data_IF_331473058871
#
_entry.id   IF_331473058871
#
_cell.length_a   1.000
_cell.length_b   1.000
_cell.length_c   1.000
_cell.angle_alpha   90.00
_cell.angle_beta   90.00
_cell.angle_gamma   90.00
#
_symmetry.space_group_name_H-M   'P 1'
#
loop_
_entity.id
_entity.type
_entity.pdbx_description
1 polymer ?
#
# COMPACT_ATOMS: atom_id res chain seq x y z
N UNK A 1 -8.07 4.91 2.60
CA UNK A 1 -6.98 4.38 3.36
C UNK A 1 -5.82 4.22 2.32
N UNK A 2 -4.54 5.04 2.85
CA UNK A 2 -3.23 4.48 2.17
C UNK A 2 -2.49 3.83 3.26
N UNK A 3 -1.94 2.78 2.57
CA UNK A 3 -0.90 1.41 2.67
C UNK A 3 0.49 1.68 1.46
N UNK A 4 1.47 1.13 2.47
CA UNK A 4 2.37 1.19 1.59
C UNK A 4 2.70 -0.94 1.87
N UNK A 5 2.95 -0.67 0.18
CA UNK A 5 3.14 -2.18 -0.01
C UNK A 5 4.39 -2.15 -0.14
N UNK A 6 5.08 -3.18 -0.04
CA UNK A 6 6.79 -4.06 0.04
C UNK A 6 6.70 -4.93 -0.98
N UNK A 7 7.46 -4.83 -2.32
CA UNK A 7 7.64 -6.07 -2.85
C UNK A 7 8.50 -6.38 -3.88
N UNK A 8 8.63 -7.66 -4.23
CA UNK A 8 10.03 -7.51 -4.69
C UNK A 8 10.28 -7.44 -6.28
N UNK A 9 11.06 -6.65 -6.69
CA UNK A 9 11.23 -6.70 -8.52
C UNK A 9 11.53 -7.60 -9.25
N UNK A 10 11.55 -7.56 -10.13
CA UNK A 10 12.11 -8.66 -11.53
C UNK A 10 13.84 -9.22 -11.17
N UNK A 11 14.18 -7.18 -11.12
CA UNK A 11 16.25 -7.61 -10.93
C UNK A 11 16.25 -7.78 -9.12
N UNK A 12 15.01 -8.64 -7.98
CA UNK A 12 15.45 -8.84 -6.75
C UNK A 12 15.90 -7.66 -5.98
N UNK A 13 15.56 -6.55 -6.01
CA UNK A 13 15.11 -5.32 -5.69
C UNK A 13 13.84 -5.04 -4.38
N UNK A 14 13.90 -4.54 -3.41
CA UNK A 14 12.90 -4.50 -2.76
C UNK A 14 12.39 -3.17 -3.14
N UNK A 15 10.80 -2.87 -3.61
CA UNK A 15 10.30 -1.82 -3.93
C UNK A 15 9.08 -1.27 -2.93
N UNK A 16 9.01 -0.22 -2.48
CA UNK A 16 7.74 0.36 -1.53
C UNK A 16 6.90 1.42 -2.84
N UNK A 17 5.70 1.03 -2.31
CA UNK A 17 4.59 2.04 -3.20
C UNK A 17 3.43 2.11 -2.68
N UNK A 18 2.67 3.01 -2.46
CA UNK A 18 1.63 3.91 -2.09
C UNK A 18 0.06 3.17 -2.65
N UNK A 19 -0.47 2.67 -1.95
CA UNK A 19 -2.01 2.30 -2.15
C UNK A 19 -2.98 2.37 -1.78
N UNK A 20 -3.86 3.32 -2.37
CA UNK A 20 -5.08 3.66 -2.19
C UNK A 20 -6.26 3.09 -2.21
N UNK A 21 -7.03 2.95 -1.31
CA UNK A 21 -7.90 1.45 -1.01
C UNK A 21 -9.02 1.94 -0.27
N UNK A 22 -10.02 1.42 -0.04
CA UNK A 22 -11.44 1.77 0.65
C UNK A 22 -10.93 1.04 2.10
N UNK A 23 -10.17 -0.38 2.02
CA UNK A 23 -9.92 -1.15 3.21
C UNK A 23 -8.51 -2.15 2.88
N UNK A 24 -8.33 -2.54 3.74
CA UNK A 24 -7.16 -3.33 3.84
C UNK A 24 -7.55 -4.71 3.01
N UNK A 25 -8.55 -5.57 2.99
CA UNK A 25 -8.64 -6.63 1.89
C UNK A 25 -9.14 -5.79 0.78
N UNK A 26 -9.54 -4.87 0.16
CA UNK A 26 -9.20 -4.63 -1.07
C UNK A 26 -8.03 -3.90 -1.61
N UNK A 27 -7.12 -3.54 -0.61
CA UNK A 27 -5.91 -3.58 -1.43
C UNK A 27 -5.01 -4.51 -1.36
N UNK A 28 -4.97 -5.81 -0.44
CA UNK A 28 -4.48 -7.03 -1.16
C UNK A 28 -5.09 -7.69 -2.21
N UNK A 29 -6.49 -7.18 -2.59
CA UNK A 29 -6.51 -8.09 -3.67
C UNK A 29 -6.12 -7.84 -4.97
N UNK A 30 -6.12 -6.28 -4.98
CA UNK A 30 -5.80 -5.61 -5.93
C UNK A 30 -4.07 -5.65 -5.86
N UNK A 31 -3.26 -5.53 -5.29
CA UNK A 31 -2.20 -5.78 -5.23
C UNK A 31 -1.48 -7.56 -5.19
N UNK A 32 -2.33 -8.21 -4.84
CA UNK A 32 -2.27 -9.92 -5.04
C UNK A 32 -2.30 -9.91 -6.34
N UNK A 33 -2.89 -8.95 -7.40
CA UNK A 33 -3.15 -9.90 -8.32
C UNK A 33 -2.11 -8.93 -9.35
N UNK A 34 -1.86 -7.81 -8.99
CA UNK A 34 -0.30 -7.24 -9.81
C UNK A 34 1.02 -7.96 -9.19
N UNK A 35 1.20 -8.37 -8.18
CA UNK A 35 2.40 -8.58 -7.69
C UNK A 35 2.82 -10.00 -7.29
N UNK A 36 1.49 -10.74 -6.63
CA UNK A 36 1.20 -12.24 -6.52
C UNK A 36 2.53 -12.56 -5.42
N UNK A 37 3.30 -13.67 -6.31
CA UNK A 37 4.59 -14.46 -5.50
C UNK A 37 5.85 -13.22 -4.71
N UNK A 38 5.63 -11.85 -5.55
CA UNK A 38 6.26 -10.67 -5.30
C UNK A 38 6.21 -10.14 -4.26
N UNK A 39 4.70 -9.97 -3.51
CA UNK A 39 4.52 -9.05 -2.60
C UNK A 39 4.86 -9.51 -1.65
N UNK A 40 5.95 -8.61 -0.42
CA UNK A 40 6.58 -8.95 1.01
C UNK A 40 5.72 -8.68 1.65
N UNK A 41 5.00 -6.88 1.85
CA UNK A 41 3.96 -6.78 3.14
C UNK A 41 2.96 -5.60 2.28
N UNK A 42 2.48 -5.43 3.42
CA UNK A 42 1.17 -4.36 2.59
C UNK A 42 1.25 -4.10 4.70
N UNK A 43 1.30 -2.50 4.63
CA UNK A 43 1.46 -2.23 5.97
C UNK A 43 0.54 -0.68 5.92
N UNK A 44 -0.48 -0.28 6.93
CA UNK A 44 -1.23 0.54 6.89
C UNK A 44 -0.46 2.02 7.83
N UNK A 45 -0.34 2.90 6.98
CA UNK A 45 0.18 4.26 7.15
C UNK A 45 -0.48 5.20 7.75
N UNK A 46 -0.30 4.98 9.32
CA UNK A 46 -1.48 5.82 10.09
C UNK A 46 -0.79 7.69 10.11
N UNK A 47 0.10 7.93 9.85
CA UNK A 47 0.80 9.52 10.08
C UNK A 47 0.45 9.85 8.58
N UNK A 48 0.21 9.36 7.64
CA UNK A 48 0.00 9.39 5.88
C UNK A 48 -1.48 10.01 5.81
N UNK A 49 -2.22 8.63 6.73
CA UNK A 49 -3.80 8.39 6.66
C UNK A 49 -4.00 10.07 7.30
N UNK A 50 -3.51 10.00 8.77
CA UNK A 50 -3.91 11.35 9.36
C UNK A 50 -3.49 12.37 8.61
N UNK A 51 -2.26 12.98 8.23
CA UNK A 51 -2.12 13.68 7.27
C UNK A 51 -3.32 14.55 6.50
N UNK A 52 -4.48 12.76 6.01
CA UNK A 52 -4.80 13.55 4.68
C UNK A 52 -6.02 13.63 5.00
N UNK A 53 -6.63 12.99 6.32
CA UNK A 53 -7.90 13.66 6.83
C UNK A 53 -7.81 14.82 7.05
N UNK A 54 -6.58 15.30 7.99
CA UNK A 54 -6.52 16.94 8.07
C UNK A 54 -6.60 17.86 7.27
N UNK A 55 -5.99 17.27 5.91
CA UNK A 55 -5.87 18.10 4.75
C UNK A 55 -7.30 17.88 4.74
N UNK A 56 -8.34 17.15 4.49
CA UNK A 56 -9.31 17.07 4.30
C UNK A 56 -10.25 17.65 4.68
N UNK A 57 -10.17 18.04 5.95
CA UNK A 57 -11.02 19.26 7.21
C UNK A 57 -10.61 20.43 6.45
N UNK A 58 -9.17 20.74 6.37
CA UNK A 58 -9.03 22.20 6.24
C UNK A 58 -9.06 22.43 5.28
#
# INVERSE_FOLDING_TARGET
MIFIVAFKSPGGRICKLNCIAPNFDECLKKISSLYGKNLLSITYDVRKNSEATANAVS
#
